data_IF_929384372046
#
_entry.id   IF_929384372046
#
_cell.length_a   1.000
_cell.length_b   1.000
_cell.length_c   1.000
_cell.angle_alpha   90.00
_cell.angle_beta   90.00
_cell.angle_gamma   90.00
#
_symmetry.space_group_name_H-M   'P 1'
#
loop_
_entity.id
_entity.type
_entity.pdbx_description
1 polymer ?
#
# COMPACT_ATOMS: atom_id res chain seq x y z
N UNK A 1 7.78 0.44 11.84
CA UNK A 1 7.38 -0.15 12.51
C UNK A 1 6.64 -0.68 10.99
N UNK A 2 6.46 -2.18 10.71
CA UNK A 2 6.22 -2.56 9.54
C UNK A 2 3.99 -3.30 9.79
N UNK A 3 3.81 -3.00 8.84
CA UNK A 3 2.02 -3.88 9.75
C UNK A 3 1.63 -4.43 8.18
N UNK A 4 1.29 -5.71 8.59
CA UNK A 4 0.51 -6.37 7.42
C UNK A 4 -0.65 -6.46 7.52
N UNK A 5 -1.46 -6.49 6.73
CA UNK A 5 -3.30 -5.98 6.65
C UNK A 5 -3.56 -7.62 6.04
N UNK A 6 -4.45 -8.18 6.75
CA UNK A 6 -4.58 -9.97 6.21
C UNK A 6 -6.07 -10.31 6.36
N UNK A 7 -6.53 -10.81 5.69
CA UNK A 7 -7.49 -11.94 6.01
C UNK A 7 -8.04 -12.98 4.60
N UNK A 8 -7.96 -13.89 5.66
CA UNK A 8 -8.41 -15.50 4.62
C UNK A 8 -6.56 -15.94 4.45
N UNK A 9 -6.08 -15.32 4.92
CA UNK A 9 -4.50 -15.50 4.66
C UNK A 9 -3.96 -15.01 3.25
N UNK A 10 -4.68 -14.33 2.93
CA UNK A 10 -4.53 -12.88 1.81
C UNK A 10 -3.64 -11.78 2.39
N UNK A 11 -2.69 -11.34 1.70
CA UNK A 11 -2.24 -10.28 2.56
C UNK A 11 -3.34 -8.64 1.40
N UNK A 12 -3.80 -8.06 2.30
CA UNK A 12 -4.52 -6.79 1.58
C UNK A 12 -3.98 -5.70 1.57
N UNK A 13 -2.90 -5.40 2.79
CA UNK A 13 -2.32 -4.11 2.45
C UNK A 13 -0.64 -4.66 3.00
N UNK A 14 0.30 -3.91 2.70
CA UNK A 14 1.19 -3.90 3.48
C UNK A 14 1.71 -2.02 4.07
N UNK A 15 1.75 -1.48 5.46
CA UNK A 15 2.33 -0.47 5.65
C UNK A 15 3.75 -0.14 5.96
N UNK A 16 4.51 0.73 5.78
CA UNK A 16 5.82 0.87 5.73
C UNK A 16 5.44 2.19 6.97
N UNK A 17 5.60 2.21 8.33
CA UNK A 17 6.01 3.20 9.00
C UNK A 17 7.12 4.53 8.41
N UNK A 18 6.70 5.80 8.34
CA UNK A 18 7.92 6.56 8.24
C UNK A 18 8.99 6.64 9.24
N UNK A 19 9.00 6.02 10.43
CA UNK A 19 9.31 5.37 11.60
C UNK A 19 10.47 4.33 11.31
N UNK A 20 9.89 3.66 10.27
CA UNK A 20 11.32 2.41 10.10
C UNK A 20 12.10 2.48 9.23
N UNK A 21 13.63 2.01 9.91
CA UNK A 21 14.80 1.92 10.04
C UNK A 21 15.28 1.17 9.92
N UNK A 22 16.23 0.47 8.72
CA UNK A 22 17.27 -0.42 8.82
C UNK A 22 18.02 -0.48 7.56
N UNK A 23 19.34 -0.92 8.03
CA UNK A 23 20.77 -0.96 7.27
C UNK A 23 20.25 -2.06 6.38
N UNK A 24 20.73 -1.78 4.98
CA UNK A 24 20.85 -2.34 3.55
C UNK A 24 19.68 -2.31 3.02
N UNK A 25 18.88 -3.60 2.08
CA UNK A 25 17.55 -3.30 1.86
C UNK A 25 17.00 -4.61 2.18
N UNK A 26 15.34 -4.40 2.42
CA UNK A 26 14.65 -5.39 2.56
C UNK A 26 13.34 -5.31 2.27
N UNK A 27 12.86 -6.05 0.92
CA UNK A 27 11.72 -6.57 0.78
C UNK A 27 10.39 -6.98 1.63
N UNK A 28 9.54 -6.24 1.45
CA UNK A 28 8.27 -6.81 2.38
C UNK A 28 6.97 -7.78 1.36
N UNK A 29 7.40 -7.71 0.07
CA UNK A 29 6.20 -8.45 -0.47
C UNK A 29 6.66 -9.97 -1.03
N UNK A 30 5.70 -10.80 -0.98
CA UNK A 30 5.90 -12.16 -1.49
C UNK A 30 6.98 -11.89 -3.23
N UNK A 31 7.56 -12.84 -3.53
CA UNK A 31 7.78 -12.62 -4.45
C UNK A 31 7.23 -13.06 -5.83
N UNK A 32 5.80 -13.23 -6.05
CA UNK A 32 5.25 -13.36 -6.88
C UNK A 32 4.19 -11.93 -7.24
N UNK A 33 4.35 -11.07 -6.12
CA UNK A 33 3.40 -9.77 -6.35
C UNK A 33 3.96 -8.73 -7.51
N UNK A 34 3.08 -8.40 -8.45
CA UNK A 34 3.84 -7.70 -9.62
C UNK A 34 3.74 -6.31 -9.32
N UNK A 35 4.08 -6.19 -7.60
CA UNK A 35 4.39 -4.84 -7.69
C UNK A 35 5.62 -5.37 -6.31
N UNK A 36 6.44 -4.79 -6.47
CA UNK A 36 7.59 -5.47 -5.10
C UNK A 36 8.16 -4.07 -4.68
N UNK A 37 7.77 -4.19 -2.46
CA UNK A 37 7.96 -2.95 -2.03
C UNK A 37 8.78 -3.47 -1.52
N UNK A 38 10.30 -2.60 -1.25
CA UNK A 38 11.02 -2.43 -0.09
C UNK A 38 11.56 -1.17 0.25
N UNK A 39 12.22 -1.30 1.75
CA UNK A 39 12.64 -0.01 1.81
C UNK A 39 14.43 -0.10 1.64
N UNK A 40 15.07 0.50 1.67
CA UNK A 40 16.25 0.83 1.16
C UNK A 40 17.15 1.82 2.54
N UNK A 41 18.21 1.25 3.12
CA UNK A 41 19.17 2.89 3.30
C UNK A 41 20.73 2.10 3.26
N UNK A 42 21.48 3.42 2.51
CA UNK A 42 22.71 3.07 2.16
C UNK A 42 23.83 4.06 3.04
N UNK A 43 24.73 3.95 2.96
CA UNK A 43 25.72 4.86 3.85
C UNK A 43 25.96 6.03 2.46
N UNK A 44 26.30 7.00 2.85
CA UNK A 44 27.36 8.20 1.62
C UNK A 44 28.08 7.64 1.23
N UNK A 45 28.07 7.73 -0.22
CA UNK A 45 29.14 7.46 -1.67
C UNK A 45 29.14 5.92 -1.87
N UNK A 46 28.18 5.34 -1.16
CA UNK A 46 27.26 3.63 -1.43
C UNK A 46 27.08 3.85 -3.03
N UNK A 47 27.88 3.08 -4.08
CA UNK A 47 27.33 2.88 -5.21
C UNK A 47 26.52 1.72 -5.77
N UNK A 48 25.31 1.64 -6.47
CA UNK A 48 24.46 1.08 -7.23
C UNK A 48 24.94 0.68 -8.14
N UNK A 49 25.56 -0.30 -8.91
CA UNK A 49 25.71 -0.10 -10.34
C UNK A 49 24.88 -0.11 -11.44
N UNK A 50 25.10 0.40 -12.38
CA UNK A 50 24.38 0.61 -13.34
C UNK A 50 23.91 -0.27 -14.20
N UNK A 51 22.47 -0.52 -14.20
CA UNK A 51 22.00 -1.71 -15.01
C UNK A 51 20.81 -1.25 -15.65
N UNK A 52 20.29 -2.49 -16.41
CA UNK A 52 18.91 -2.49 -17.36
C UNK A 52 18.16 -3.71 -17.25
N UNK A 53 17.04 -3.47 -17.21
CA UNK A 53 15.84 -4.46 -16.39
C UNK A 53 15.46 -5.30 -17.95
N UNK A 54 16.25 -6.50 -17.93
CA UNK A 54 15.65 -7.20 -19.61
C UNK A 54 13.78 -7.21 -19.59
N UNK A 55 13.56 -7.27 -20.61
CA UNK A 55 11.97 -7.48 -21.31
C UNK A 55 11.63 -8.83 -21.16
N UNK A 56 10.35 -9.21 -19.59
CA UNK A 56 10.06 -10.28 -19.12
C UNK A 56 8.72 -10.56 -19.08
N UNK A 57 7.84 -11.48 -20.01
CA UNK A 57 6.15 -11.40 -20.07
C UNK A 57 6.23 -11.29 -18.38
N UNK A 58 4.66 -10.58 -18.51
CA UNK A 58 4.20 -10.81 -16.40
C UNK A 58 2.98 -10.94 -17.05
N UNK A 59 2.40 -11.71 -16.18
CA UNK A 59 0.54 -11.80 -16.00
C UNK A 59 -0.06 -11.21 -14.54
N UNK A 60 -0.83 -10.01 -14.98
CA UNK A 60 -0.97 -9.29 -14.18
C UNK A 60 -2.63 -9.56 -13.54
N UNK A 61 -2.88 -10.07 -12.73
CA UNK A 61 -4.74 -10.33 -12.30
C UNK A 61 -5.60 -8.72 -11.44
N UNK A 62 -4.73 -8.61 -10.53
CA UNK A 62 -5.59 -7.31 -9.51
C UNK A 62 -4.70 -6.47 -10.15
N UNK A 63 -5.15 -5.08 -9.91
CA UNK A 63 -4.55 -4.02 -9.95
C UNK A 63 -3.81 -3.20 -8.27
N UNK A 64 -2.70 -3.40 -7.87
CA UNK A 64 -1.94 -3.04 -6.76
C UNK A 64 -1.60 -1.85 -7.01
N UNK A 65 -1.86 -0.67 -5.82
CA UNK A 65 -1.47 0.61 -5.59
C UNK A 65 -0.13 0.76 -4.48
N UNK A 66 0.64 1.85 -4.54
CA UNK A 66 1.21 2.14 -3.63
C UNK A 66 0.96 3.60 -3.51
N UNK A 67 0.92 4.02 -2.55
CA UNK A 67 0.52 5.35 -1.71
C UNK A 67 1.67 5.79 -0.87
N UNK A 68 2.52 7.01 -1.14
CA UNK A 68 3.13 7.48 -0.54
C UNK A 68 2.73 8.47 0.59
N UNK A 69 2.19 9.34 1.76
CA UNK A 69 1.75 10.56 2.35
C UNK A 69 3.13 11.15 2.04
N UNK A 70 2.58 12.41 1.57
CA UNK A 70 3.49 13.67 1.62
C UNK A 70 3.37 14.36 2.74
N UNK A 71 1.43 14.78 2.65
CA UNK A 71 1.63 15.71 3.85
C UNK A 71 -0.07 15.10 4.34
N UNK A 72 -0.53 15.87 5.54
CA UNK A 72 -1.66 15.45 6.16
C UNK A 72 -1.94 14.22 6.84
N UNK A 73 -3.26 13.85 7.15
CA UNK A 73 -3.69 12.45 7.84
C UNK A 73 -4.27 11.90 7.06
N UNK A 74 -4.42 10.69 7.06
CA UNK A 74 -4.88 9.69 5.53
C UNK A 74 -6.02 8.42 6.68
N UNK A 75 -7.27 8.34 6.70
CA UNK A 75 -7.59 7.08 7.06
C UNK A 75 -8.06 6.45 6.03
N UNK A 76 -7.08 5.19 6.02
CA UNK A 76 -7.31 3.91 5.36
C UNK A 76 -8.37 2.86 5.94
N UNK A 77 -9.20 2.77 5.19
CA UNK A 77 -10.36 1.59 5.45
C UNK A 77 -10.03 0.41 4.58
N UNK A 78 -10.34 -0.68 5.13
CA UNK A 78 -9.96 -2.18 4.42
C UNK A 78 -10.99 -2.91 4.07
N UNK A 79 -11.19 -3.48 3.52
CA UNK A 79 -12.47 -4.40 3.18
C UNK A 79 -11.79 -5.75 2.36
N UNK A 80 -12.62 -7.32 2.38
CA UNK A 80 -12.63 -8.19 1.66
C UNK A 80 -12.72 -7.95 0.85
N UNK A 81 -12.81 -9.01 -0.61
CA UNK A 81 -12.90 -8.82 -1.95
C UNK A 81 -14.75 -8.85 -1.80
N UNK A 82 -15.24 -9.29 -1.23
CA UNK A 82 -16.66 -9.25 -0.87
C UNK A 82 -17.00 -8.02 -0.49
N UNK A 83 -16.44 -7.28 -0.36
CA UNK A 83 -17.06 -5.46 0.17
C UNK A 83 -17.41 -5.70 1.57
N UNK A 84 -16.52 -6.66 2.58
CA UNK A 84 -17.04 -6.19 4.05
C UNK A 84 -16.04 -5.53 4.43
N UNK A 85 -16.17 -4.89 5.82
CA UNK A 85 -15.44 -4.01 6.17
C UNK A 85 -14.12 -5.05 7.31
N UNK A 86 -13.34 -4.50 7.42
CA UNK A 86 -12.64 -5.45 8.61
C UNK A 86 -12.18 -4.19 9.45
N UNK A 87 -11.29 -3.72 9.08
CA UNK A 87 -10.24 -2.20 9.79
C UNK A 87 -9.96 -1.15 9.32
N UNK A 88 -9.63 -0.22 10.09
CA UNK A 88 -8.80 1.19 9.51
C UNK A 88 -8.08 1.16 9.71
N UNK A 89 -6.74 2.12 9.62
CA UNK A 89 -5.82 2.70 9.74
C UNK A 89 -5.37 3.95 9.46
N UNK A 90 -5.28 5.09 10.42
CA UNK A 90 -4.82 6.48 9.87
C UNK A 90 -2.75 6.31 9.49
N UNK A 91 -2.43 6.99 8.74
CA UNK A 91 -1.51 7.19 7.79
C UNK A 91 -1.36 8.77 8.18
N UNK A 92 0.33 8.85 8.77
CA UNK A 92 1.20 10.32 8.74
C UNK A 92 2.11 10.26 7.18
N UNK A 93 2.15 11.20 7.18
CA UNK A 93 3.56 11.92 6.69
C UNK A 93 5.00 11.09 6.45
N UNK A 94 5.00 10.82 5.46
CA UNK A 94 6.41 9.41 5.07
C UNK A 94 5.67 8.48 5.30
N UNK A 95 4.54 8.11 5.83
CA UNK A 95 4.06 7.15 5.77
C UNK A 95 3.61 5.97 4.16
N UNK A 96 4.26 4.94 3.69
CA UNK A 96 3.74 4.10 2.87
C UNK A 96 2.89 2.95 2.54
N UNK A 97 2.00 3.13 1.88
CA UNK A 97 1.14 1.58 2.03
C UNK A 97 0.70 1.31 0.91
N UNK A 98 1.34 -0.15 0.25
CA UNK A 98 1.01 -1.09 -0.46
C UNK A 98 -0.14 -1.66 -0.24
N UNK A 99 -1.39 -1.32 -1.38
CA UNK A 99 -2.47 -1.80 -1.75
C UNK A 99 -2.39 -3.30 -2.72
N UNK A 100 -2.90 -4.77 -2.08
CA UNK A 100 -2.54 -5.52 -2.90
C UNK A 100 -3.74 -6.43 -3.24
N UNK A 101 -4.35 -6.31 -2.59
CA UNK A 101 -6.17 -7.30 -2.71
C UNK A 101 -7.21 -6.58 -1.68
N UNK A 102 -8.07 -7.14 -2.29
CA UNK A 102 -9.47 -6.91 -1.59
C UNK A 102 -10.04 -4.93 -1.63
N UNK A 103 -10.55 -4.81 -0.71
CA UNK A 103 -11.15 -3.48 -1.67
C UNK A 103 -10.61 -2.35 -0.03
N UNK A 104 -10.78 -1.38 -0.33
CA UNK A 104 -9.83 0.14 0.04
C UNK A 104 -10.83 1.31 0.06
N UNK A 105 -10.44 2.10 1.00
CA UNK A 105 -11.44 3.40 0.79
C UNK A 105 -10.43 4.34 1.65
N UNK A 106 -10.51 5.54 1.42
CA UNK A 106 -9.96 6.45 1.87
C UNK A 106 -10.54 7.80 2.75
N UNK A 107 -10.46 8.17 3.89
CA UNK A 107 -11.09 9.64 4.16
C UNK A 107 -9.90 10.16 4.64
N UNK A 108 -9.73 11.80 4.14
CA UNK A 108 -8.62 12.48 4.71
C UNK A 108 -9.02 13.29 5.82
N UNK A 109 -8.37 13.12 7.46
CA UNK A 109 -8.54 13.52 8.01
C UNK A 109 -8.30 15.04 8.46
N UNK A 110 -7.13 15.33 7.61
CA UNK A 110 -6.58 16.60 7.27
C UNK A 110 -6.30 16.81 5.59
N UNK A 111 -5.93 17.73 5.56
CA UNK A 111 -5.61 17.92 3.81
C UNK A 111 -4.49 17.26 3.55
N UNK A 112 -4.38 16.44 2.58
CA UNK A 112 -3.54 15.81 2.58
C UNK A 112 -3.01 15.39 1.03
N UNK A 113 -1.75 15.40 0.43
CA UNK A 113 -1.07 15.34 -0.59
C UNK A 113 -0.37 14.08 -0.69
N UNK A 114 -0.83 12.94 -1.64
CA UNK A 114 -0.84 11.79 -1.76
C UNK A 114 0.61 11.68 -3.19
N UNK A 115 1.38 11.08 -3.24
CA UNK A 115 1.83 10.20 -4.29
C UNK A 115 1.47 8.99 -4.72
N UNK A 116 1.01 8.62 -5.57
CA UNK A 116 0.35 7.01 -5.97
C UNK A 116 0.79 6.60 -6.90
N UNK A 117 1.32 5.52 -7.29
CA UNK A 117 1.63 4.71 -7.69
C UNK A 117 0.67 3.49 -8.22
N UNK A 118 0.10 3.28 -9.33
CA UNK A 118 -0.10 2.15 -9.66
C UNK A 118 -0.21 0.99 -11.12
N UNK A 119 -0.40 0.41 -10.65
CA UNK A 119 -0.55 -0.88 -11.86
C UNK A 119 -0.96 -0.23 -12.95
N UNK A 120 -0.41 -0.32 -14.51
CA UNK A 120 -1.00 0.14 -15.77
C UNK A 120 -0.77 -1.18 -15.91
N UNK A 121 -1.40 -1.35 -17.79
CA UNK A 121 -1.97 0.18 -18.38
C UNK A 121 -3.17 0.65 -17.90
N UNK A 122 -3.70 1.92 -17.89
CA UNK A 122 -5.07 2.20 -17.29
C UNK A 122 -5.90 1.67 -18.18
N UNK A 123 -7.02 0.77 -17.20
CA UNK A 123 -8.74 0.15 -18.03
C UNK A 123 -9.36 0.70 -17.60
N UNK A 124 -9.66 2.85 -17.35
CA UNK A 124 -10.68 2.96 -16.86
C UNK A 124 -11.22 2.81 -16.10
N UNK A 125 -12.92 2.73 -15.95
CA UNK A 125 -13.66 2.82 -14.86
C UNK A 125 -14.04 0.70 -14.89
N UNK A 126 -13.27 -0.17 -15.70
CA UNK A 126 -13.57 -1.32 -15.70
C UNK A 126 -13.01 -2.11 -14.52
N UNK A 127 -11.59 -1.42 -14.37
CA UNK A 127 -10.98 -1.71 -12.77
C UNK A 127 -11.86 -1.47 -11.86
N UNK A 128 -12.59 -1.04 -11.39
CA UNK A 128 -13.30 -0.72 -10.29
C UNK A 128 -14.45 -0.84 -9.86
N UNK A 129 -15.45 -1.69 -8.78
CA UNK A 129 -16.55 -1.80 -8.69
C UNK A 129 -16.42 -0.64 -7.13
N UNK A 130 -17.64 0.44 -7.13
CA UNK A 130 -17.77 1.19 -6.27
C UNK A 130 -18.70 0.48 -5.38
N UNK A 131 -18.50 0.58 -3.60
CA UNK A 131 -19.78 0.57 -2.55
C UNK A 131 -19.45 1.54 -1.84
N UNK A 132 -20.67 1.25 -0.99
CA UNK A 132 -20.80 2.36 0.11
C UNK A 132 -19.91 1.98 0.84
N UNK A 133 -19.48 3.04 1.60
CA UNK A 133 -18.12 2.94 2.97
C UNK A 133 -18.70 2.84 4.15
N UNK A 134 -18.11 2.40 5.26
CA UNK A 134 -18.41 1.76 6.62
C UNK A 134 -18.76 3.35 7.10
N UNK A 135 -20.04 3.40 7.36
CA UNK A 135 -20.19 4.27 8.64
C UNK A 135 -19.24 4.27 9.79
N UNK A 136 -18.81 6.31 10.38
CA UNK A 136 -18.55 6.43 11.09
C UNK A 136 -18.71 5.47 12.87
N UNK A 137 -20.04 5.13 12.83
CA UNK A 137 -19.85 4.44 14.25
C UNK A 137 -19.28 3.02 14.32
N UNK A 138 -18.96 2.62 13.23
CA UNK A 138 -18.46 1.04 13.25
C UNK A 138 -17.28 1.21 12.70
N UNK A 139 -16.66 2.11 12.59
CA UNK A 139 -15.05 2.01 12.14
C UNK A 139 -14.45 1.75 13.53
N UNK A 140 -13.28 0.43 13.30
CA UNK A 140 -12.79 -0.02 14.42
C UNK A 140 -11.14 0.00 13.74
N UNK A 141 -10.56 1.09 14.76
CA UNK A 141 -9.02 1.05 14.24
C UNK A 141 -8.06 -0.07 15.11
N UNK A 142 -7.36 -0.56 13.65
CA UNK A 142 -6.39 -1.36 14.33
C UNK A 142 -5.17 -0.92 15.24
N UNK A 143 -3.89 -1.44 15.77
CA UNK A 143 -3.06 -1.03 16.43
C UNK A 143 -2.41 -0.11 15.95
N UNK A 144 -1.16 0.72 16.20
CA UNK A 144 -0.45 1.89 16.21
C UNK A 144 0.62 1.16 14.39
N UNK A 145 0.95 2.22 13.79
CA UNK A 145 1.91 1.86 12.43
C UNK A 145 3.09 1.98 13.45
#
# INVERSE_FOLDING_TARGET
MITNITHESKTLAIIISSKFEKDGIQFFTPNDFSQQLAYMRRPAKYVIAPHVHNPIDRQVHFTKEVLFIKSGVVRVDFYSDSQVYLESRVLHPGDVVLLAYGGHGFEMIEEAEIIEVKQGPYAGDQDKTRFSPVSADKIVFGGDI
#
